data_IF_276609579095
#
_entry.id   IF_276609579095
#
_cell.length_a   1.000
_cell.length_b   1.000
_cell.length_c   1.000
_cell.angle_alpha   90.00
_cell.angle_beta   90.00
_cell.angle_gamma   90.00
#
_symmetry.space_group_name_H-M   'P 1'
#
loop_
_entity.id
_entity.type
_entity.pdbx_description
1 polymer ?
#
# COMPACT_ATOMS: atom_id res chain seq x y z
N UNK A 1 10.28 11.59 19.18
CA UNK A 1 11.28 10.38 18.45
C UNK A 1 11.59 9.73 16.92
N UNK A 2 11.16 10.18 16.04
CA UNK A 2 10.96 10.03 14.61
C UNK A 2 12.04 11.26 13.94
N UNK A 3 11.85 12.56 14.52
CA UNK A 3 12.77 13.87 14.01
C UNK A 3 13.79 13.22 14.54
N UNK A 4 14.00 13.19 15.84
CA UNK A 4 15.46 12.65 16.83
C UNK A 4 16.18 11.69 15.53
N UNK A 5 15.61 10.67 15.53
CA UNK A 5 16.67 10.01 14.83
C UNK A 5 16.94 9.71 13.24
N UNK A 6 16.56 11.03 13.13
CA UNK A 6 16.36 11.35 11.35
C UNK A 6 17.88 13.14 11.47
N UNK A 7 18.31 12.89 12.28
CA UNK A 7 19.16 14.45 12.61
C UNK A 7 20.26 13.40 12.03
N UNK A 8 20.87 15.07 11.22
CA UNK A 8 22.53 14.28 10.56
C UNK A 8 23.21 14.28 11.17
N UNK A 9 23.12 14.85 12.17
CA UNK A 9 24.51 15.22 13.91
C UNK A 9 24.00 14.86 15.05
N UNK A 10 24.76 13.29 15.42
CA UNK A 10 24.35 12.08 16.35
C UNK A 10 24.38 12.99 17.53
N UNK A 11 25.03 14.12 17.76
CA UNK A 11 25.42 14.71 18.96
C UNK A 11 24.05 15.70 19.28
N UNK A 12 23.26 16.18 18.64
CA UNK A 12 21.90 16.93 18.38
C UNK A 12 20.99 15.69 18.95
N UNK A 13 20.85 14.59 18.44
CA UNK A 13 20.35 13.17 18.58
C UNK A 13 20.67 12.79 19.90
N UNK A 14 21.76 12.95 20.39
CA UNK A 14 22.16 12.23 21.66
C UNK A 14 21.68 13.68 23.38
N UNK A 15 21.11 14.70 22.79
CA UNK A 15 20.42 15.23 23.78
C UNK A 15 18.73 14.91 23.95
N UNK A 16 18.93 14.20 23.24
CA UNK A 16 17.00 13.81 23.68
C UNK A 16 17.34 12.33 23.95
N UNK A 17 16.55 12.25 24.89
CA UNK A 17 16.79 11.14 26.10
C UNK A 17 15.53 10.17 25.80
N UNK A 18 16.04 9.53 24.07
CA UNK A 18 15.41 8.88 23.68
C UNK A 18 15.46 7.09 24.43
N UNK A 19 14.78 6.39 24.69
CA UNK A 19 14.76 4.94 25.18
C UNK A 19 14.45 4.05 23.96
N UNK A 20 14.00 2.69 24.52
CA UNK A 20 13.98 1.56 23.33
C UNK A 20 13.01 0.17 24.22
N UNK A 21 12.36 -0.30 23.29
CA UNK A 21 11.82 -1.20 24.05
C UNK A 21 11.60 -2.51 23.00
N UNK A 22 12.69 -3.71 23.70
CA UNK A 22 12.76 -4.48 22.18
C UNK A 22 11.13 -5.62 22.18
N UNK A 23 10.66 -5.73 20.96
CA UNK A 23 9.52 -6.09 20.98
C UNK A 23 8.95 -7.30 19.71
N UNK A 24 10.70 -7.40 19.24
CA UNK A 24 10.52 -9.12 18.10
C UNK A 24 11.94 -9.35 17.42
N UNK A 25 12.02 -10.09 16.82
CA UNK A 25 12.87 -10.36 16.11
C UNK A 25 12.22 -10.67 14.07
N UNK A 26 14.11 -10.13 13.81
CA UNK A 26 13.47 -9.99 12.30
C UNK A 26 14.45 -11.13 11.61
N UNK A 27 15.67 -11.02 10.97
CA UNK A 27 16.31 -12.27 10.52
C UNK A 27 17.36 -12.58 12.16
N UNK A 28 17.18 -13.76 12.05
CA UNK A 28 18.38 -14.80 13.31
C UNK A 28 18.27 -16.18 12.67
N UNK A 29 19.63 -16.32 12.79
CA UNK A 29 19.96 -17.53 12.95
C UNK A 29 20.34 -18.02 14.50
N UNK A 30 20.11 -19.52 14.56
CA UNK A 30 20.31 -20.30 16.21
C UNK A 30 19.38 -19.45 17.37
N UNK A 31 18.47 -19.22 16.46
CA UNK A 31 17.42 -18.78 18.14
C UNK A 31 17.14 -19.93 18.72
N UNK A 32 17.39 -20.03 20.07
CA UNK A 32 17.01 -21.03 20.37
C UNK A 32 15.29 -20.92 21.35
N UNK A 33 15.02 -19.99 21.53
CA UNK A 33 13.30 -19.11 21.44
C UNK A 33 12.50 -19.67 20.94
N UNK A 34 11.01 -20.86 21.61
CA UNK A 34 10.21 -21.36 21.11
C UNK A 34 9.19 -20.47 20.92
N UNK A 35 9.13 -19.15 21.82
CA UNK A 35 7.77 -18.36 23.09
C UNK A 35 8.52 -17.48 22.45
N UNK A 36 7.46 -16.25 22.85
CA UNK A 36 7.67 -14.76 22.46
C UNK A 36 7.75 -14.36 23.97
N UNK A 37 7.60 -15.19 25.05
CA UNK A 37 7.82 -15.07 26.47
C UNK A 37 9.27 -15.23 26.64
N UNK A 38 10.35 -16.80 25.84
CA UNK A 38 11.71 -17.09 26.39
C UNK A 38 12.19 -15.83 25.06
N UNK A 39 11.71 -15.78 23.95
CA UNK A 39 12.92 -14.46 23.54
C UNK A 39 12.79 -13.60 23.97
N UNK A 40 11.60 -12.26 25.04
CA UNK A 40 11.85 -11.53 25.63
C UNK A 40 12.47 -11.98 26.86
N UNK A 41 12.82 -12.86 27.25
CA UNK A 41 13.71 -13.13 29.08
C UNK A 41 15.34 -13.61 28.06
N UNK A 42 15.72 -13.88 27.16
CA UNK A 42 16.67 -13.83 26.31
C UNK A 42 16.79 -12.37 26.07
N UNK A 43 15.90 -11.92 24.98
CA UNK A 43 16.49 -9.99 25.08
C UNK A 43 17.28 -9.84 26.42
N UNK A 44 16.36 -9.63 27.52
CA UNK A 44 17.04 -8.91 28.79
C UNK A 44 17.95 -9.62 29.39
N UNK A 45 18.60 -11.02 28.74
CA UNK A 45 19.92 -11.57 29.25
C UNK A 45 20.74 -11.52 28.41
N UNK A 46 20.60 -10.88 27.23
CA UNK A 46 21.77 -9.72 26.44
C UNK A 46 21.54 -8.15 26.57
N UNK A 47 20.99 -7.86 27.36
CA UNK A 47 21.18 -6.00 28.02
C UNK A 47 20.38 -5.58 27.17
N UNK A 48 19.24 -6.17 26.37
CA UNK A 48 17.91 -5.27 25.57
C UNK A 48 17.17 -5.27 26.48
N UNK A 49 16.74 -3.82 26.98
CA UNK A 49 14.90 -3.67 27.33
C UNK A 49 14.43 -4.47 27.12
N UNK A 50 13.64 -5.47 27.44
CA UNK A 50 11.91 -6.07 26.63
C UNK A 50 11.17 -4.96 27.14
N UNK A 51 10.12 -5.10 26.16
CA UNK A 51 8.16 -4.59 26.08
C UNK A 51 8.15 -4.63 27.74
N UNK A 52 7.86 -3.73 28.45
CA UNK A 52 7.25 -3.59 29.75
C UNK A 52 6.03 -4.63 29.44
N UNK A 53 5.87 -4.80 30.95
CA UNK A 53 3.65 -5.43 30.85
C UNK A 53 3.66 -5.79 30.40
N UNK A 54 4.36 -7.04 29.95
CA UNK A 54 3.83 -8.33 29.20
C UNK A 54 3.41 -9.37 30.04
N UNK A 55 2.54 -10.02 29.60
CA UNK A 55 1.96 -11.27 30.12
C UNK A 55 1.13 -11.74 29.57
N UNK A 56 1.20 -13.33 29.39
CA UNK A 56 0.57 -14.30 29.10
C UNK A 56 -0.81 -15.15 30.19
N UNK A 57 -1.98 -15.34 28.51
CA UNK A 57 -2.74 -15.74 28.93
C UNK A 57 -3.29 -17.09 28.01
N UNK A 58 -3.93 -18.28 28.76
CA UNK A 58 -4.25 -19.40 27.95
C UNK A 58 -5.54 -19.17 27.34
N UNK A 59 -6.36 -18.15 27.98
CA UNK A 59 -7.69 -17.74 26.82
C UNK A 59 -7.79 -16.35 26.22
N UNK A 60 -8.51 -16.04 25.22
CA UNK A 60 -8.44 -14.33 24.64
C UNK A 60 -9.50 -13.67 25.29
N UNK A 61 -10.32 -13.89 26.58
CA UNK A 61 -11.11 -13.12 26.90
C UNK A 61 -10.44 -12.59 28.81
N UNK A 62 -9.58 -13.62 29.05
CA UNK A 62 -8.95 -12.96 29.97
C UNK A 62 -7.55 -12.19 29.32
N UNK A 63 -7.15 -12.28 28.20
CA UNK A 63 -5.75 -11.77 27.53
C UNK A 63 -6.69 -9.82 27.40
N UNK A 64 -8.40 -10.19 27.07
CA UNK A 64 -8.48 -8.73 26.46
C UNK A 64 -8.81 -7.56 27.82
N UNK A 65 -9.19 -8.84 28.60
CA UNK A 65 -9.59 -8.12 30.61
C UNK A 65 -8.34 -7.62 31.06
N UNK A 66 -7.24 -8.27 30.89
CA UNK A 66 -6.17 -7.92 31.25
C UNK A 66 -5.69 -6.14 30.19
N UNK A 67 -6.22 -6.51 29.36
CA UNK A 67 -5.91 -5.14 28.51
C UNK A 67 -7.08 -3.71 28.95
N UNK A 68 -8.24 -4.00 29.02
CA UNK A 68 -9.00 -2.87 29.51
C UNK A 68 -8.43 -2.67 30.89
N UNK A 69 -7.84 -3.31 31.65
CA UNK A 69 -7.27 -2.91 32.96
C UNK A 69 -5.95 -2.02 33.01
N UNK A 70 -4.93 -2.52 31.89
CA UNK A 70 -4.10 -1.72 31.80
C UNK A 70 -4.47 -0.54 31.15
N UNK A 71 -5.87 -0.07 30.59
CA UNK A 71 -6.07 0.83 29.66
C UNK A 71 -6.79 1.97 30.36
N UNK A 72 -7.25 1.39 31.83
CA UNK A 72 -7.53 2.08 32.93
C UNK A 72 -6.50 2.86 33.52
N UNK A 73 -5.36 2.69 33.57
CA UNK A 73 -4.19 2.52 34.33
C UNK A 73 -3.19 3.62 33.59
N UNK A 74 -3.29 3.90 32.09
CA UNK A 74 -2.45 4.26 31.19
C UNK A 74 -1.65 5.62 31.75
N UNK A 75 -2.35 6.45 32.61
CA UNK A 75 -2.01 7.67 32.78
C UNK A 75 -0.76 7.26 34.45
N UNK A 76 -0.58 6.19 34.47
CA UNK A 76 0.59 5.54 35.46
C UNK A 76 1.90 5.34 34.54
N UNK A 77 1.58 5.15 33.28
CA UNK A 77 3.03 4.78 32.44
C UNK A 77 4.04 6.35 32.01
N UNK A 78 5.00 5.59 31.98
CA UNK A 78 6.26 6.68 31.90
C UNK A 78 6.14 7.17 30.65
N UNK A 79 5.34 6.51 30.05
CA UNK A 79 5.55 6.53 28.01
C UNK A 79 4.21 6.59 27.70
N UNK A 80 4.10 7.19 26.69
CA UNK A 80 2.68 7.21 25.83
C UNK A 80 2.38 6.06 25.15
N UNK A 81 1.17 5.73 25.14
CA UNK A 81 1.14 4.40 24.97
C UNK A 81 -0.60 4.31 24.16
N UNK A 82 -0.43 3.84 22.84
CA UNK A 82 -2.01 4.05 21.74
C UNK A 82 -2.54 2.70 21.16
N UNK A 83 -2.19 1.86 22.21
CA UNK A 83 -2.86 0.63 21.69
C UNK A 83 -2.17 -0.87 22.56
N UNK A 84 -2.51 -1.89 22.67
CA UNK A 84 -1.77 -2.91 23.71
C UNK A 84 -1.68 -3.87 22.02
N UNK A 85 -0.85 -4.99 22.28
CA UNK A 85 -0.39 -5.85 20.80
C UNK A 85 -0.73 -6.82 21.76
N UNK A 86 -1.41 -7.74 20.89
CA UNK A 86 -2.31 -9.26 21.56
C UNK A 86 -1.23 -10.17 20.60
N UNK A 87 -1.09 -11.14 20.86
CA UNK A 87 0.31 -11.46 20.20
C UNK A 87 0.11 -13.64 20.14
N UNK A 88 -0.11 -14.49 19.18
CA UNK A 88 0.38 -15.69 19.70
C UNK A 88 1.42 -16.23 20.25
N UNK A 89 1.56 -17.00 21.12
CA UNK A 89 3.01 -16.72 21.88
C UNK A 89 3.95 -17.59 21.33
N UNK A 90 3.58 -19.10 20.56
CA UNK A 90 4.17 -19.86 20.27
C UNK A 90 4.77 -19.63 18.66
N UNK A 91 6.08 -19.39 18.67
CA UNK A 91 6.89 -19.22 16.90
C UNK A 91 6.19 -20.19 16.07
N UNK A 92 6.31 -21.52 15.72
CA UNK A 92 5.88 -22.90 15.63
C UNK A 92 4.08 -22.07 15.09
N UNK A 93 3.25 -21.56 15.79
CA UNK A 93 1.93 -21.04 15.41
C UNK A 93 1.95 -19.38 14.74
N UNK A 94 2.74 -18.98 15.29
CA UNK A 94 3.31 -17.77 14.08
C UNK A 94 3.45 -18.02 12.15
N UNK A 95 4.21 -19.09 12.45
CA UNK A 95 4.40 -19.40 10.88
C UNK A 95 3.51 -20.09 10.27
N UNK A 96 2.67 -20.70 10.67
CA UNK A 96 1.69 -22.05 10.02
C UNK A 96 0.78 -20.42 9.84
N UNK A 97 0.88 -19.17 10.44
CA UNK A 97 -0.30 -18.78 10.21
C UNK A 97 -0.01 -17.38 8.72
N UNK A 98 1.40 -17.31 8.95
CA UNK A 98 1.88 -16.44 8.20
C UNK A 98 1.50 -14.99 8.37
N UNK A 99 1.66 -14.50 6.69
CA UNK A 99 1.11 -12.55 6.71
C UNK A 99 -0.07 -13.01 5.92
N UNK A 100 -0.67 -11.31 5.62
CA UNK A 100 -1.16 -11.20 4.87
C UNK A 100 -0.23 -9.84 3.94
N UNK A 101 -0.47 -9.17 2.83
CA UNK A 101 0.61 -7.83 2.32
C UNK A 101 0.74 -7.22 2.76
N UNK A 102 0.19 -6.57 4.12
CA UNK A 102 0.25 -5.52 5.13
C UNK A 102 0.99 -6.15 6.34
N UNK A 103 0.24 -6.98 6.89
CA UNK A 103 0.15 -7.46 8.50
C UNK A 103 0.49 -8.89 8.72
N UNK A 104 1.21 -9.42 9.87
CA UNK A 104 1.04 -10.71 9.99
C UNK A 104 -0.17 -11.31 10.51
N UNK A 105 -0.82 -12.01 10.53
CA UNK A 105 -1.87 -12.61 11.00
C UNK A 105 -2.05 -13.08 12.65
N UNK A 106 -1.00 -13.59 12.96
CA UNK A 106 -0.51 -13.96 14.28
C UNK A 106 -0.37 -12.89 15.32
N UNK A 107 -0.47 -11.48 15.22
CA UNK A 107 -0.51 -10.38 15.84
C UNK A 107 -1.98 -9.24 15.47
N UNK A 108 -2.65 -8.68 16.54
CA UNK A 108 -3.14 -7.39 16.48
C UNK A 108 -2.91 -6.66 17.61
N UNK A 109 -2.91 -5.10 17.31
CA UNK A 109 -3.75 -4.01 17.85
C UNK A 109 -4.55 -3.79 18.40
N UNK A 110 -4.81 -4.05 20.07
CA UNK A 110 -5.63 -3.57 20.47
C UNK A 110 -5.96 -2.32 20.76
N UNK A 111 -6.42 -1.13 20.16
CA UNK A 111 -6.64 0.08 20.36
C UNK A 111 -7.88 0.18 21.32
N UNK A 112 -7.68 1.52 22.16
CA UNK A 112 -8.42 2.21 22.94
C UNK A 112 -8.96 3.36 22.19
N UNK A 113 -10.44 3.52 22.33
CA UNK A 113 -10.71 4.91 21.40
C UNK A 113 -11.11 5.80 22.70
N UNK A 114 -9.75 6.99 23.04
CA UNK A 114 -9.66 7.81 23.84
C UNK A 114 -9.77 9.30 23.42
N UNK A 115 -9.53 9.41 21.98
CA UNK A 115 -9.44 10.87 21.27
C UNK A 115 -10.39 11.40 20.29
N UNK A 116 -11.58 11.71 21.38
CA UNK A 116 -12.34 12.21 20.73
C UNK A 116 -12.45 13.91 21.02
N UNK A 117 -12.42 14.72 20.49
CA UNK A 117 -12.97 16.20 20.69
C UNK A 117 -13.54 16.71 19.51
N UNK A 118 -14.13 17.57 20.74
CA UNK A 118 -16.30 18.12 20.15
C UNK A 118 -15.44 19.70 19.80
N UNK A 119 -15.80 19.74 17.98
CA UNK A 119 -15.38 20.61 17.66
C UNK A 119 -16.69 21.26 16.63
N UNK A 120 -16.09 22.69 15.84
CA UNK A 120 -17.56 23.43 14.97
C UNK A 120 -16.91 22.79 13.73
N UNK A 121 -18.00 22.70 12.79
CA UNK A 121 -17.88 22.67 11.54
C UNK A 121 -17.89 24.27 10.59
N UNK A 122 -16.65 24.89 10.32
CA UNK A 122 -16.96 26.20 9.58
C UNK A 122 -16.73 26.29 8.03
N UNK A 123 -16.32 24.87 7.41
CA UNK A 123 -16.73 24.94 5.83
C UNK A 123 -16.96 23.21 5.67
N UNK A 124 -17.28 23.11 4.24
CA UNK A 124 -16.92 21.90 3.71
C UNK A 124 -16.76 22.32 2.00
N UNK A 125 -15.39 21.66 2.07
CA UNK A 125 -15.08 21.58 0.86
C UNK A 125 -14.79 20.59 0.28
N UNK A 126 -14.44 20.67 -1.20
CA UNK A 126 -15.27 19.44 -2.29
C UNK A 126 -13.67 19.75 -3.09
N UNK A 127 -12.97 18.74 -2.91
CA UNK A 127 -11.85 18.51 -4.11
C UNK A 127 -11.73 17.42 -5.09
N UNK A 128 -11.40 17.59 -6.15
CA UNK A 128 -11.04 16.68 -7.17
C UNK A 128 -10.28 15.88 -7.28
N UNK A 129 -10.23 14.19 -6.94
CA UNK A 129 -9.34 13.73 -7.39
C UNK A 129 -8.61 13.38 -8.60
N UNK A 130 -7.62 11.82 -8.53
CA UNK A 130 -6.91 12.09 -9.73
C UNK A 130 -8.09 10.90 -10.89
N UNK A 131 -9.19 10.54 -10.31
CA UNK A 131 -10.09 9.85 -10.74
C UNK A 131 -10.83 10.11 -11.32
N UNK A 132 -10.95 11.65 -11.05
CA UNK A 132 -12.41 12.44 -11.10
C UNK A 132 -12.88 12.66 -10.24
N UNK A 133 -13.47 11.61 -9.08
CA UNK A 133 -13.81 11.52 -8.09
C UNK A 133 -14.23 13.00 -7.17
N UNK A 134 -15.11 13.59 -6.58
CA UNK A 134 -15.88 14.56 -5.50
C UNK A 134 -15.26 14.15 -4.26
N UNK A 135 -14.33 13.93 -3.13
CA UNK A 135 -13.95 14.27 -1.82
C UNK A 135 -14.71 14.97 -1.21
N UNK A 136 -15.45 15.07 -0.50
CA UNK A 136 -15.87 16.06 1.01
C UNK A 136 -15.07 16.63 1.83
N UNK A 137 -14.41 17.34 2.38
CA UNK A 137 -13.43 17.95 3.49
C UNK A 137 -14.45 18.61 4.54
N UNK A 138 -14.31 17.96 5.53
CA UNK A 138 -14.84 19.49 6.55
C UNK A 138 -13.90 19.83 7.20
N UNK A 139 -13.80 21.23 6.36
CA UNK A 139 -12.67 22.03 7.55
C UNK A 139 -13.66 22.69 8.79
N UNK A 140 -12.58 22.59 10.31
CA UNK A 140 -13.09 22.32 11.37
C UNK A 140 -12.56 23.83 12.32
N UNK A 141 -12.95 24.15 13.16
CA UNK A 141 -12.40 25.19 14.34
C UNK A 141 -10.98 24.02 14.32
N UNK A 142 -10.21 24.72 14.75
CA UNK A 142 -8.96 23.59 15.02
C UNK A 142 -9.06 23.44 16.41
N UNK A 143 -8.85 21.96 16.12
CA UNK A 143 -8.85 21.28 17.61
C UNK A 143 -7.70 20.63 18.15
N UNK A 144 -7.27 20.41 19.46
CA UNK A 144 -6.34 19.82 19.95
C UNK A 144 -7.00 18.16 20.37
N UNK A 145 -5.92 16.94 19.46
CA UNK A 145 -6.49 15.76 19.59
C UNK A 145 -5.61 14.41 19.82
N UNK A 146 -4.94 13.99 20.67
CA UNK A 146 -3.66 12.71 21.17
C UNK A 146 -2.72 13.91 20.40
N UNK A 147 -2.31 14.91 21.12
CA UNK A 147 -1.07 15.51 21.11
C UNK A 147 -0.64 16.38 19.58
N UNK A 148 -1.85 16.91 19.25
CA UNK A 148 -2.08 17.05 17.23
C UNK A 148 -3.14 17.89 16.97
N UNK A 149 -3.20 18.80 16.38
CA UNK A 149 -3.79 20.13 15.87
C UNK A 149 -4.67 19.54 14.33
N UNK A 150 -6.33 19.08 14.98
CA UNK A 150 -7.01 18.60 13.89
C UNK A 150 -7.35 19.62 13.16
N UNK A 151 -7.91 20.13 12.00
CA UNK A 151 -8.49 21.14 11.45
C UNK A 151 -9.15 20.62 10.08
N UNK A 152 -9.33 19.47 9.37
CA UNK A 152 -9.62 18.94 8.31
C UNK A 152 -10.37 17.60 8.65
N UNK A 153 -11.19 17.11 8.37
CA UNK A 153 -11.60 15.72 8.04
C UNK A 153 -12.26 15.49 6.87
N UNK A 154 -12.31 14.08 6.53
CA UNK A 154 -12.65 13.37 5.11
C UNK A 154 -14.36 12.69 5.75
N UNK A 155 -15.08 13.72 4.83
CA UNK A 155 -16.50 13.33 5.04
C UNK A 155 -16.75 12.05 3.98
N UNK A 156 -15.66 11.23 3.64
CA UNK A 156 -15.93 10.71 2.60
C UNK A 156 -16.53 10.61 0.97
N UNK A 157 -18.23 10.42 0.68
CA UNK A 157 -19.33 11.06 -0.02
C UNK A 157 -19.64 11.67 0.43
N UNK A 158 -21.27 12.27 -0.98
CA UNK A 158 -22.15 12.99 -1.48
C UNK A 158 -23.40 11.92 0.26
N UNK A 159 -23.39 10.85 0.09
CA UNK A 159 -24.29 10.05 0.98
C UNK A 159 -24.08 9.65 2.42
N UNK A 160 -22.79 9.88 2.33
CA UNK A 160 -22.03 10.28 4.08
C UNK A 160 -22.54 11.18 4.51
N UNK A 161 -22.45 12.28 3.76
CA UNK A 161 -23.14 13.38 4.23
C UNK A 161 -24.48 13.70 4.67
N UNK A 162 -25.14 13.55 4.23
CA UNK A 162 -26.19 12.96 3.52
C UNK A 162 -27.19 12.04 5.23
N UNK A 163 -26.32 10.75 5.06
CA UNK A 163 -26.80 9.94 6.51
C UNK A 163 -26.29 10.86 7.65
N UNK A 164 -24.91 11.26 7.71
CA UNK A 164 -24.78 11.71 8.99
C UNK A 164 -25.08 13.25 9.23
N UNK A 165 -26.21 14.11 8.29
CA UNK A 165 -26.75 15.44 8.17
C UNK A 165 -25.20 16.30 8.43
N UNK A 166 -24.57 16.31 7.63
CA UNK A 166 -23.53 17.36 8.32
C UNK A 166 -23.48 18.52 8.13
N UNK A 167 -23.73 19.94 8.70
CA UNK A 167 -24.23 21.15 8.09
C UNK A 167 -22.77 21.71 8.28
N UNK A 168 -22.86 23.40 7.63
CA UNK A 168 -22.17 24.23 7.93
C UNK A 168 -22.47 24.65 9.40
N UNK A 169 -21.38 25.05 10.19
CA UNK A 169 -21.72 25.61 11.91
C UNK A 169 -22.10 24.27 12.97
N UNK A 170 -22.39 23.70 12.36
CA UNK A 170 -22.40 22.53 13.40
C UNK A 170 -21.50 21.82 14.26
N UNK A 171 -21.64 21.96 15.65
CA UNK A 171 -20.69 20.85 16.76
C UNK A 171 -20.43 19.69 16.18
N UNK A 172 -19.53 18.92 16.21
CA UNK A 172 -19.16 17.68 15.85
C UNK A 172 -18.20 17.02 16.83
N UNK A 173 -18.61 15.84 16.71
CA UNK A 173 -17.12 14.87 17.22
C UNK A 173 -16.61 14.09 16.29
N UNK A 174 -15.07 14.39 16.53
CA UNK A 174 -14.05 14.32 16.22
C UNK A 174 -13.22 13.21 16.34
N UNK A 175 -12.41 12.23 16.02
CA UNK A 175 -11.59 10.95 16.79
C UNK A 175 -10.78 10.86 15.26
N UNK A 176 -9.50 10.64 16.22
CA UNK A 176 -8.39 9.96 15.90
C UNK A 176 -8.36 8.42 15.93
N UNK A 177 -8.69 7.46 15.25
CA UNK A 177 -8.47 6.08 15.11
C UNK A 177 -6.95 5.87 14.98
N UNK A 178 -6.28 5.09 16.06
CA UNK A 178 -5.54 5.15 16.47
C UNK A 178 -4.33 6.14 16.56
N UNK A 179 -4.46 7.44 16.83
CA UNK A 179 -3.91 8.51 17.01
C UNK A 179 -3.38 8.95 15.81
N UNK A 180 -3.16 8.83 14.43
CA UNK A 180 -2.99 9.00 12.75
C UNK A 180 -4.36 9.51 12.38
N UNK A 181 -5.52 9.21 11.93
CA UNK A 181 -6.17 9.50 10.91
C UNK A 181 -7.16 10.29 11.36
N UNK A 182 -8.18 11.33 11.45
CA UNK A 182 -8.74 11.75 11.92
C UNK A 182 -9.99 11.81 11.12
N UNK A 183 -11.41 11.32 11.82
CA UNK A 183 -12.39 10.98 11.37
C UNK A 183 -13.54 11.90 11.86
N UNK A 184 -14.86 11.99 11.57
CA UNK A 184 -16.04 12.51 12.13
C UNK A 184 -17.09 11.55 12.27
N UNK A 185 -17.38 10.95 13.74
CA UNK A 185 -17.48 9.94 14.43
C UNK A 185 -19.47 10.79 14.17
N UNK A 186 -19.45 11.87 14.70
CA UNK A 186 -21.15 11.95 14.76
C UNK A 186 -21.20 13.59 14.94
N UNK A 187 -22.59 13.99 14.89
CA UNK A 187 -23.08 15.66 15.07
C UNK A 187 -23.71 15.49 16.12
N UNK A 188 -23.36 16.41 16.75
CA UNK A 188 -24.16 17.00 18.14
C UNK A 188 -25.17 17.54 18.00
N UNK A 189 -26.32 17.26 17.08
CA UNK A 189 -27.56 17.63 16.86
C UNK A 189 -28.34 18.44 17.66
N UNK A 190 -28.36 18.30 18.77
CA UNK A 190 -28.55 18.61 20.23
C UNK A 190 -27.83 20.34 20.40
N UNK A 191 -26.75 20.25 19.05
CA UNK A 191 -26.21 21.71 19.55
C UNK A 191 -26.02 22.87 18.59
N UNK A 192 -26.91 21.88 17.98
CA UNK A 192 -26.90 22.86 16.44
C UNK A 192 -27.87 23.47 16.14
N UNK A 193 -26.72 25.03 15.72
CA UNK A 193 -27.52 26.55 15.65
C UNK A 193 -28.82 26.45 14.87
N UNK A 194 -30.05 27.41 14.91
CA UNK A 194 -30.93 27.90 14.41
C UNK A 194 -30.87 28.36 12.78
N UNK A 195 -31.42 27.85 11.68
CA UNK A 195 -30.94 28.58 10.44
C UNK A 195 -29.86 27.81 9.42
N UNK A 196 -28.98 26.63 10.34
CA UNK A 196 -28.35 25.90 9.10
C UNK A 196 -28.83 24.70 8.01
N UNK A 197 -28.51 25.16 7.67
CA UNK A 197 -28.81 24.48 5.76
C UNK A 197 -28.02 23.21 5.47
N UNK A 198 -28.69 22.39 5.07
CA UNK A 198 -28.05 20.69 4.50
C UNK A 198 -26.96 21.50 3.50
N UNK A 199 -25.96 20.75 3.39
CA UNK A 199 -24.94 20.89 2.27
C UNK A 199 -25.11 20.44 1.32
N UNK A 200 -25.30 21.86 0.24
CA UNK A 200 -25.50 21.21 -1.48
C UNK A 200 -24.02 20.55 -1.97
N UNK A 201 -24.36 19.68 -2.61
CA UNK A 201 -23.29 18.80 -3.19
C UNK A 201 -23.26 19.57 -4.73
N UNK A 202 -21.90 19.77 -4.80
CA UNK A 202 -21.79 20.64 -6.42
C UNK A 202 -22.46 19.91 -7.50
N UNK A 203 -23.58 20.67 -8.19
CA UNK A 203 -23.71 19.96 -10.10
C UNK A 203 -22.56 20.05 -11.34
N UNK A 204 -21.75 20.83 -10.85
CA UNK A 204 -20.40 21.07 -11.90
C UNK A 204 -19.26 20.88 -11.19
N UNK A 205 -18.34 20.47 -11.58
CA UNK A 205 -17.22 21.03 -11.06
C UNK A 205 -15.98 21.90 -10.65
N UNK A 206 -15.59 21.97 -9.50
CA UNK A 206 -15.45 23.43 -9.41
C UNK A 206 -14.15 24.07 -9.58
N UNK A 207 -13.23 22.84 -10.49
CA UNK A 207 -12.39 23.08 -11.26
C UNK A 207 -12.19 23.79 -12.98
N UNK A 208 -13.59 22.69 -13.37
CA UNK A 208 -13.27 23.05 -14.65
C UNK A 208 -15.30 23.14 -15.48
N UNK A 209 -15.89 23.08 -14.17
CA UNK A 209 -17.47 23.63 -15.04
C UNK A 209 -18.01 22.54 -15.55
N UNK A 210 -17.68 20.93 -15.74
CA UNK A 210 -18.21 20.07 -16.28
C UNK A 210 -18.67 20.01 -15.20
N UNK A 211 -20.52 19.16 -16.25
CA UNK A 211 -21.20 19.08 -15.20
C UNK A 211 -21.06 17.53 -14.83
N UNK A 212 -21.56 17.13 -13.64
CA UNK A 212 -20.57 15.75 -12.77
C UNK A 212 -21.70 14.97 -12.82
N UNK A 213 -21.15 13.66 -12.83
CA UNK A 213 -22.33 12.41 -12.84
C UNK A 213 -21.83 11.46 -11.69
N UNK A 214 -22.70 10.57 -11.55
CA UNK A 214 -22.95 10.25 -10.05
C UNK A 214 -22.01 8.43 -10.84
N UNK A 215 -21.54 7.67 -10.17
CA UNK A 215 -21.15 6.32 -10.58
C UNK A 215 -22.06 5.75 -11.02
N UNK A 216 -22.41 4.57 -12.18
CA UNK A 216 -23.36 3.55 -12.03
C UNK A 216 -23.33 2.62 -10.86
N UNK A 217 -24.09 1.95 -10.47
CA UNK A 217 -24.26 1.38 -8.76
C UNK A 217 -23.29 1.91 -7.86
N UNK A 218 -22.66 3.05 -8.43
CA UNK A 218 -21.86 3.49 -7.13
C UNK A 218 -22.21 4.36 -5.98
N UNK A 219 -21.73 4.76 -4.93
CA UNK A 219 -21.97 6.54 -4.32
C UNK A 219 -21.24 7.64 -4.42
N UNK A 220 -19.93 6.97 -5.39
CA UNK A 220 -18.80 8.76 -5.91
C UNK A 220 -19.67 9.20 -7.01
N UNK A 221 -19.51 10.67 -7.06
CA UNK A 221 -19.63 11.70 -8.39
C UNK A 221 -18.44 12.19 -8.18
N UNK A 222 -18.17 12.15 -9.80
CA UNK A 222 -17.31 12.50 -10.57
C UNK A 222 -17.62 13.43 -11.69
N UNK A 223 -16.30 14.18 -11.95
CA UNK A 223 -15.88 15.10 -13.30
C UNK A 223 -15.60 14.25 -14.17
N UNK A 224 -16.51 13.90 -15.53
CA UNK A 224 -16.11 13.23 -16.08
C UNK A 224 -14.88 13.83 -17.10
N UNK A 225 -14.87 14.56 -17.38
CA UNK A 225 -13.91 15.56 -18.02
C UNK A 225 -12.58 15.06 -18.18
N UNK A 226 -11.86 14.04 -18.72
CA UNK A 226 -10.69 13.59 -18.94
C UNK A 226 -8.94 14.95 -18.63
N UNK A 227 -9.95 16.40 -19.59
CA UNK A 227 -9.27 17.18 -19.49
C UNK A 227 -8.99 18.23 -18.24
N UNK A 228 -9.58 17.89 -17.24
CA UNK A 228 -10.06 18.50 -15.85
C UNK A 228 -8.58 19.30 -15.21
N UNK A 229 -8.31 20.26 -15.11
CA UNK A 229 -6.83 20.55 -14.28
C UNK A 229 -6.53 19.85 -13.21
N UNK A 230 -7.49 20.00 -12.67
CA UNK A 230 -7.66 19.10 -11.61
C UNK A 230 -7.25 17.61 -10.92
N UNK A 231 -7.51 17.13 -11.93
CA UNK A 231 -7.66 16.17 -12.49
C UNK A 231 -6.00 15.76 -12.83
N UNK A 232 -5.63 16.27 -13.69
CA UNK A 232 -4.09 16.47 -13.90
C UNK A 232 -3.31 16.83 -13.07
N UNK A 233 -3.55 17.88 -12.23
CA UNK A 233 -2.41 18.07 -11.41
C UNK A 233 -2.48 16.92 -10.22
N UNK A 234 -3.51 16.21 -10.12
CA UNK A 234 -3.57 15.09 -8.76
C UNK A 234 -3.09 13.61 -9.50
N UNK A 235 -3.30 13.46 -10.78
CA UNK A 235 -2.41 12.02 -11.46
C UNK A 235 -0.89 12.92 -11.68
N UNK A 236 -0.46 13.90 -12.25
CA UNK A 236 0.98 14.19 -11.79
C UNK A 236 1.61 14.15 -10.30
N UNK A 237 0.96 14.52 -9.43
CA UNK A 237 0.95 14.18 -8.22
C UNK A 237 1.13 12.42 -7.78
N UNK A 238 0.36 12.24 -8.25
CA UNK A 238 0.68 10.48 -7.86
C UNK A 238 1.46 9.81 -9.06
N UNK A 239 1.69 10.33 -10.06
CA UNK A 239 2.83 9.81 -11.37
C UNK A 239 4.15 10.10 -10.45
N UNK A 240 4.11 11.26 -9.95
CA UNK A 240 5.91 11.33 -9.19
C UNK A 240 6.00 10.78 -7.93
N UNK A 241 5.30 10.19 -7.50
CA UNK A 241 4.90 9.49 -5.76
C UNK A 241 5.93 8.12 -5.84
N UNK A 242 6.52 7.64 -4.61
CA UNK A 242 7.50 6.72 -4.55
C UNK A 242 6.93 5.40 -4.82
N UNK A 243 5.65 5.20 -5.14
CA UNK A 243 4.80 3.87 -5.39
C UNK A 243 4.82 3.95 -6.87
N UNK A 244 4.87 5.40 -7.71
CA UNK A 244 5.04 5.02 -8.80
C UNK A 244 6.24 5.67 -9.48
N UNK A 245 6.48 6.81 -9.95
CA UNK A 245 8.35 7.41 -10.99
C UNK A 245 9.38 7.15 -9.79
N UNK A 246 8.36 7.94 -8.65
CA UNK A 246 9.22 8.30 -7.78
C UNK A 246 10.25 9.25 -7.89
N UNK A 247 9.34 10.53 -8.72
CA UNK A 247 10.05 11.75 -8.62
C UNK A 247 10.34 12.63 -7.15
N UNK A 248 11.69 12.41 -6.63
CA UNK A 248 11.82 13.53 -5.63
C UNK A 248 12.00 14.71 -5.46
N UNK A 249 10.86 15.76 -5.20
CA UNK A 249 10.87 17.60 -5.79
C UNK A 249 9.74 17.73 -5.99
N UNK A 250 8.81 17.14 -6.75
CA UNK A 250 7.47 17.35 -7.07
C UNK A 250 6.32 16.93 -6.50
N UNK A 251 6.48 18.03 -5.44
CA UNK A 251 5.55 18.37 -4.53
C UNK A 251 3.80 18.97 -5.20
N UNK A 252 2.99 18.83 -4.18
CA UNK A 252 1.82 19.31 -4.22
C UNK A 252 1.85 20.39 -5.56
N UNK A 253 2.35 21.39 -4.23
CA UNK A 253 2.06 22.91 -4.62
C UNK A 253 2.84 23.10 -5.92
N UNK A 254 3.45 22.52 -6.77
CA UNK A 254 4.44 22.71 -7.93
C UNK A 254 3.91 21.74 -8.84
N UNK A 255 3.21 20.61 -8.83
CA UNK A 255 2.44 19.88 -9.30
C UNK A 255 0.75 20.86 -10.05
N UNK A 256 0.34 21.82 -8.97
CA UNK A 256 -0.56 22.75 -9.41
C UNK A 256 0.09 24.09 -10.49
N UNK A 257 1.21 24.46 -9.90
CA UNK A 257 1.46 25.56 -10.52
C UNK A 257 1.76 25.23 -11.87
N UNK A 258 2.61 23.73 -11.91
CA UNK A 258 2.94 23.29 -13.47
C UNK A 258 1.60 23.25 -14.36
N UNK A 259 0.44 22.91 -13.74
CA UNK A 259 -0.94 22.82 -14.46
C UNK A 259 -1.25 24.09 -14.98
N UNK A 260 -1.29 25.16 -13.73
CA UNK A 260 -1.88 26.09 -13.95
C UNK A 260 -1.28 27.31 -14.52
N UNK A 261 -0.33 27.20 -15.14
CA UNK A 261 0.95 28.07 -15.87
C UNK A 261 0.74 27.15 -16.67
N UNK A 262 0.31 26.33 -17.40
CA UNK A 262 0.32 25.70 -18.70
C UNK A 262 1.24 24.93 -19.23
N UNK A 263 1.99 24.69 -18.36
CA UNK A 263 3.34 23.92 -18.62
C UNK A 263 3.58 22.47 -18.82
N UNK A 264 2.16 21.91 -18.28
CA UNK A 264 1.94 20.80 -18.24
C UNK A 264 0.42 20.54 -18.87
N UNK A 265 0.61 19.92 -19.78
CA UNK A 265 -1.17 19.20 -20.61
C UNK A 265 -1.28 18.24 -20.52
N UNK A 266 -0.49 17.29 -20.42
CA UNK A 266 -0.34 16.05 -20.05
C UNK A 266 0.64 15.58 -19.59
N UNK A 267 0.45 14.08 -19.54
CA UNK A 267 2.05 13.26 -18.41
C UNK A 267 3.35 13.42 -18.89
N UNK A 268 3.28 13.33 -20.34
CA UNK A 268 4.63 13.34 -21.03
C UNK A 268 5.40 14.79 -21.01
N UNK A 269 4.62 15.69 -21.21
CA UNK A 269 5.27 17.40 -21.26
C UNK A 269 5.54 17.44 -19.99
N UNK A 270 6.02 16.70 -19.22
CA UNK A 270 7.21 16.91 -17.48
C UNK A 270 8.15 15.86 -18.18
N UNK A 271 8.18 15.43 -19.04
CA UNK A 271 10.22 14.65 -19.77
C UNK A 271 10.61 16.00 -20.72
N UNK A 272 10.15 17.02 -21.07
CA UNK A 272 10.40 18.14 -22.06
C UNK A 272 10.52 19.48 -21.09
N UNK A 273 10.44 19.84 -19.66
CA UNK A 273 10.65 20.48 -19.01
C UNK A 273 11.65 20.90 -18.79
N UNK A 274 12.43 22.46 -19.09
CA UNK A 274 13.27 22.42 -18.42
C UNK A 274 14.06 23.43 -17.25
N UNK A 275 15.09 23.53 -16.36
CA UNK A 275 15.15 24.34 -15.67
C UNK A 275 14.70 25.59 -15.61
N UNK A 276 15.09 26.36 -17.06
CA UNK A 276 14.43 27.63 -16.97
C UNK A 276 13.16 27.83 -16.89
N UNK A 277 12.38 27.12 -17.40
CA UNK A 277 10.73 27.27 -17.05
C UNK A 277 9.91 27.12 -15.46
N UNK A 278 11.05 26.26 -14.63
CA UNK A 278 10.75 26.11 -13.44
C UNK A 278 11.21 27.03 -12.69
N UNK A 279 12.65 27.81 -12.87
CA UNK A 279 12.66 28.56 -12.25
C UNK A 279 11.71 30.31 -12.67
N UNK A 280 10.86 30.36 -13.35
CA UNK A 280 9.98 31.21 -13.12
C UNK A 280 8.93 30.81 -12.02
N UNK A 281 8.81 29.67 -11.31
CA UNK A 281 7.63 29.10 -10.41
C UNK A 281 7.95 29.76 -9.28
N UNK A 282 7.16 29.62 -7.96
CA UNK A 282 6.95 30.48 -6.70
C UNK A 282 7.84 29.50 -5.97
N UNK A 283 8.98 29.78 -5.49
CA UNK A 283 9.94 29.14 -4.40
C UNK A 283 10.70 27.89 -5.22
N UNK A 284 11.09 27.83 -6.43
CA UNK A 284 11.97 27.09 -7.20
C UNK A 284 13.30 28.21 -7.87
N UNK A 285 14.30 27.72 -6.96
CA UNK A 285 15.18 28.24 -7.27
C UNK A 285 16.34 27.47 -8.17
N UNK A 286 17.70 28.27 -9.09
CA UNK A 286 18.05 27.26 -9.63
C UNK A 286 18.55 25.76 -9.68
N UNK A 287 19.19 25.64 -8.63
CA UNK A 287 19.52 24.19 -7.70
C UNK A 287 18.89 23.81 -7.93
N UNK A 288 17.19 23.83 -7.54
CA UNK A 288 15.83 22.64 -7.47
C UNK A 288 15.44 22.60 -8.81
N UNK A 289 15.55 23.36 -9.11
CA UNK A 289 14.80 23.16 -10.88
C UNK A 289 15.32 22.13 -11.68
N UNK A 290 17.37 22.28 -11.04
CA UNK A 290 17.97 20.94 -12.02
C UNK A 290 18.54 20.41 -11.71
N UNK A 291 17.94 20.21 -10.45
CA UNK A 291 17.74 19.01 -9.52
C UNK A 291 16.82 18.31 -10.05
N UNK A 292 15.23 18.76 -9.65
CA UNK A 292 13.94 18.61 -10.46
C UNK A 292 13.88 17.82 -12.09
N UNK A 293 14.56 18.48 -12.50
CA UNK A 293 15.02 17.92 -14.01
C UNK A 293 15.92 16.54 -14.17
N UNK A 294 17.10 16.68 -13.44
CA UNK A 294 17.55 15.58 -12.88
C UNK A 294 16.98 14.25 -12.55
N UNK A 295 15.93 14.96 -11.47
CA UNK A 295 15.21 13.39 -10.91
C UNK A 295 13.88 12.92 -12.24
N UNK A 296 13.65 14.09 -13.07
CA UNK A 296 12.73 13.60 -13.64
C UNK A 296 13.29 12.41 -14.67
N UNK A 297 14.73 12.92 -14.91
CA UNK A 297 14.84 12.03 -16.22
C UNK A 297 15.42 11.01 -15.59
N UNK A 298 16.57 10.25 -14.60
CA UNK A 298 16.55 9.57 -13.98
C UNK A 298 14.59 8.84 -13.49
N UNK A 299 13.96 8.85 -14.11
CA UNK A 299 12.67 7.95 -13.10
C UNK A 299 12.02 7.51 -14.94
N UNK A 300 12.76 7.58 -16.07
CA UNK A 300 12.35 6.88 -17.07
C UNK A 300 12.80 5.48 -17.41
N UNK A 301 13.79 4.86 -15.74
CA UNK A 301 14.54 3.68 -15.91
C UNK A 301 13.39 3.13 -15.23
N UNK A 302 12.02 3.41 -14.45
CA UNK A 302 11.70 2.77 -13.70
C UNK A 302 10.59 1.26 -13.68
N UNK A 303 10.80 0.68 -15.05
CA UNK A 303 10.05 0.01 -15.55
C UNK A 303 8.55 -0.16 -15.47
N UNK A 304 7.81 -1.04 -16.71
CA UNK A 304 6.72 -0.90 -16.73
C UNK A 304 5.60 -1.21 -15.01
N UNK A 305 5.98 -1.84 -14.31
CA UNK A 305 5.20 -2.03 -13.39
C UNK A 305 5.04 -0.59 -12.45
N UNK A 306 6.12 0.37 -12.48
CA UNK A 306 6.06 1.45 -12.12
C UNK A 306 5.30 2.38 -12.61
N UNK A 307 5.10 2.17 -14.26
CA UNK A 307 4.42 3.10 -15.74
C UNK A 307 3.09 2.97 -15.98
N UNK A 308 2.94 1.13 -15.12
CA UNK A 308 1.22 0.47 -15.52
C UNK A 308 0.14 1.58 -14.03
N UNK A 309 1.16 1.77 -12.85
CA UNK A 309 0.22 2.16 -11.88
C UNK A 309 0.97 3.10 -11.67
N UNK A 310 1.64 4.25 -12.71
CA UNK A 310 1.56 5.24 -12.29
C UNK A 310 1.02 6.38 -13.66
N UNK A 311 0.47 5.39 -14.74
CA UNK A 311 -1.15 5.77 -15.16
C UNK A 311 -2.56 6.19 -14.74
N UNK A 312 -2.26 5.61 -13.43
CA UNK A 312 -3.58 5.70 -13.18
C UNK A 312 -4.92 5.25 -13.56
N UNK A 313 -4.60 4.00 -14.11
CA UNK A 313 -6.16 3.14 -14.63
C UNK A 313 -6.99 2.70 -13.61
N UNK A 314 -8.19 3.11 -14.12
CA UNK A 314 -9.30 2.40 -12.92
C UNK A 314 -9.11 0.82 -12.38
N UNK A 315 -9.04 0.81 -10.96
CA UNK A 315 -9.10 -0.73 -10.28
C UNK A 315 -7.04 -1.15 -10.67
N UNK A 316 -6.43 -0.30 -10.97
CA UNK A 316 -5.09 -0.69 -11.17
C UNK A 316 -4.54 -0.04 -10.14
N UNK A 317 -3.81 -0.88 -8.68
CA UNK A 317 -3.32 -0.70 -7.82
C UNK A 317 -1.70 -1.14 -8.00
N UNK A 318 -0.49 -0.64 -7.25
CA UNK A 318 0.55 -1.49 -7.15
C UNK A 318 0.94 -3.13 -7.52
N UNK A 319 -0.26 -3.50 -7.16
CA UNK A 319 -0.43 -5.29 -7.21
C UNK A 319 -0.62 -5.76 -8.38
N UNK A 320 -1.87 -5.15 -8.74
CA UNK A 320 -2.44 -5.33 -10.13
C UNK A 320 -1.24 -4.79 -11.60
N UNK A 321 -0.60 -3.92 -10.83
CA UNK A 321 0.28 -3.23 -12.19
C UNK A 321 1.81 -4.26 -11.84
N UNK A 322 1.93 -4.37 -10.93
CA UNK A 322 2.72 -5.39 -10.96
C UNK A 322 2.75 -6.65 -11.40
N UNK A 323 1.52 -7.45 -11.27
CA UNK A 323 1.09 -8.62 -12.06
C UNK A 323 1.08 -8.48 -13.84
N UNK A 324 0.43 -7.62 -14.05
CA UNK A 324 0.68 -7.22 -15.39
C UNK A 324 1.16 -7.24 -16.39
N UNK A 325 2.54 -6.15 -15.08
CA UNK A 325 3.82 -6.09 -15.92
C UNK A 325 4.53 -7.40 -16.32
N UNK A 326 4.80 -8.43 -14.89
CA UNK A 326 5.08 -9.78 -15.03
C UNK A 326 4.59 -10.62 -15.86
N UNK A 327 3.31 -10.83 -16.29
CA UNK A 327 2.95 -11.27 -16.93
C UNK A 327 3.14 -11.15 -18.29
N UNK A 328 2.37 -9.79 -18.84
CA UNK A 328 2.75 -8.92 -20.56
C UNK A 328 4.17 -8.79 -20.65
N UNK A 329 4.67 -8.52 -20.09
CA UNK A 329 6.37 -8.15 -20.24
C UNK A 329 6.70 -7.23 -20.72
N UNK A 330 5.76 -6.46 -21.60
CA UNK A 330 6.16 -4.96 -22.16
C UNK A 330 4.94 -4.38 -22.49
N UNK A 331 4.80 -3.33 -22.84
CA UNK A 331 3.46 -2.11 -22.78
C UNK A 331 3.10 -2.60 -24.46
N UNK A 332 3.61 -3.09 -25.16
CA UNK A 332 3.17 -3.16 -26.65
C UNK A 332 2.60 -5.06 -27.01
N UNK A 333 2.49 -5.73 -26.24
CA UNK A 333 2.05 -6.79 -25.62
C UNK A 333 0.95 -6.43 -24.42
N UNK A 334 0.84 -5.51 -23.79
CA UNK A 334 -0.07 -5.58 -22.87
C UNK A 334 -1.70 -4.68 -23.64
N UNK A 335 -0.59 -3.82 -24.71
CA UNK A 335 -1.74 -3.26 -25.78
C UNK A 335 -2.56 -4.04 -26.91
N UNK A 336 -2.21 -5.54 -27.49
CA UNK A 336 -2.21 -5.93 -28.21
C UNK A 336 -3.03 -7.14 -27.22
N UNK A 337 -3.92 -7.39 -25.94
CA UNK A 337 -4.14 -8.30 -25.11
C UNK A 337 -6.25 -8.03 -25.24
N UNK A 338 -6.44 -8.63 -25.72
CA UNK A 338 -7.80 -8.74 -25.00
C UNK A 338 -8.29 -8.87 -23.95
N UNK A 339 -10.01 -8.30 -23.65
CA UNK A 339 -10.27 -8.52 -22.28
C UNK A 339 -10.32 -10.09 -21.70
N UNK A 340 -10.04 -10.39 -22.71
CA UNK A 340 -10.29 -12.15 -22.34
C UNK A 340 -8.96 -12.88 -21.58
N UNK A 341 -7.80 -12.97 -22.35
CA UNK A 341 -6.45 -12.97 -21.97
C UNK A 341 -6.21 -12.08 -20.74
N UNK A 342 -6.76 -10.52 -20.51
CA UNK A 342 -6.55 -9.64 -19.33
C UNK A 342 -6.90 -10.65 -18.54
N UNK A 343 -8.21 -10.75 -18.00
CA UNK A 343 -9.20 -11.53 -17.05
C UNK A 343 -9.05 -12.93 -16.87
N UNK A 344 -7.68 -13.88 -17.58
CA UNK A 344 -7.15 -14.59 -16.92
C UNK A 344 -5.95 -14.31 -16.14
N UNK A 345 -5.63 -13.53 -16.01
CA UNK A 345 -4.19 -12.74 -14.96
C UNK A 345 -4.26 -13.21 -13.47
N UNK A 346 -3.65 -13.68 -12.93
CA UNK A 346 -3.92 -13.99 -11.47
C UNK A 346 -4.36 -12.43 -11.06
N UNK A 347 -5.16 -12.29 -9.66
CA UNK A 347 -5.68 -10.80 -9.04
C UNK A 347 -6.69 -9.85 -10.54
N UNK A 348 -6.87 -10.19 -11.53
CA UNK A 348 -7.04 -9.71 -12.15
C UNK A 348 -8.46 -9.79 -12.90
N UNK A 349 -9.34 -9.76 -12.48
CA UNK A 349 -11.07 -9.61 -12.59
C UNK A 349 -11.49 -9.37 -13.75
N UNK A 350 -13.10 -9.40 -14.42
CA UNK A 350 -13.55 -8.73 -15.39
C UNK A 350 -13.61 -7.30 -15.73
N UNK A 351 -13.70 -6.97 -14.50
CA UNK A 351 -13.78 -5.15 -14.20
C UNK A 351 -12.68 -4.53 -14.33
N UNK A 352 -11.32 -5.56 -14.02
CA UNK A 352 -9.79 -4.60 -13.75
C UNK A 352 -9.86 -5.20 -15.44
N UNK A 353 -9.82 -5.83 -16.22
CA UNK A 353 -9.70 -6.68 -17.48
C UNK A 353 -10.34 -5.31 -18.03
N UNK A 354 -11.69 -4.98 -18.07
CA UNK A 354 -12.55 -3.98 -18.77
C UNK A 354 -11.50 -2.54 -18.59
N UNK A 355 -11.79 -1.84 -17.66
CA UNK A 355 -10.60 -0.94 -17.33
C UNK A 355 -9.79 -1.06 -18.00
N UNK A 356 -8.79 -1.99 -17.98
CA UNK A 356 -7.17 -1.84 -18.37
C UNK A 356 -7.78 -1.64 -20.47
N UNK A 357 -8.80 -2.65 -20.41
CA UNK A 357 -8.65 -2.69 -22.31
C UNK A 357 -9.39 -1.54 -22.43
N UNK A 358 -10.41 -0.38 -21.99
CA UNK A 358 -11.00 0.81 -22.38
C UNK A 358 -9.63 1.83 -22.03
N UNK A 359 -9.05 1.77 -21.04
CA UNK A 359 -8.04 2.55 -20.66
C UNK A 359 -7.34 2.54 -21.90
N UNK A 360 -5.89 1.62 -22.69
CA UNK A 360 -5.71 1.64 -23.95
C UNK A 360 -6.05 1.73 -25.01
N UNK A 361 -7.40 1.32 -25.43
CA UNK A 361 -7.72 1.81 -26.34
C UNK A 361 -8.76 3.03 -26.77
N UNK A 362 -8.99 3.89 -25.14
CA UNK A 362 -9.05 5.64 -25.44
C UNK A 362 -8.18 6.28 -26.21
N UNK A 363 -8.91 7.45 -26.84
CA UNK A 363 -7.71 8.68 -27.24
C UNK A 363 -6.79 8.99 -26.27
N UNK A 364 -7.00 9.37 -25.11
CA UNK A 364 -6.42 9.50 -24.01
C UNK A 364 -5.09 8.71 -23.48
N UNK A 365 -5.66 7.34 -23.23
CA UNK A 365 -4.85 6.48 -22.74
C UNK A 365 -3.82 5.97 -23.83
N UNK A 366 -4.42 5.91 -25.32
CA UNK A 366 -2.95 5.92 -26.66
C UNK A 366 -2.12 6.79 -26.41
N UNK A 367 -2.85 7.97 -26.54
CA UNK A 367 -1.80 9.45 -26.56
C UNK A 367 -0.88 9.41 -25.32
N UNK A 368 -1.07 8.89 -23.90
CA UNK A 368 -0.94 8.95 -22.81
C UNK A 368 1.02 8.09 -22.76
N UNK A 369 0.48 6.75 -22.96
CA UNK A 369 0.96 5.88 -23.36
C UNK A 369 2.08 6.08 -24.53
N UNK A 370 1.57 6.64 -25.59
CA UNK A 370 2.42 7.37 -27.13
C UNK A 370 3.53 8.01 -26.44
N UNK A 371 3.15 9.48 -26.17
CA UNK A 371 4.00 10.38 -25.01
C UNK A 371 4.97 9.99 -24.47
N UNK A 372 4.84 9.02 -23.09
CA UNK A 372 5.96 8.39 -22.53
C UNK A 372 6.43 7.63 -23.06
N UNK A 373 6.34 7.44 -24.14
CA UNK A 373 6.78 5.83 -24.57
C UNK A 373 8.08 7.32 -25.64
N UNK A 374 7.70 8.00 -26.49
CA UNK A 374 8.99 9.01 -27.12
C UNK A 374 9.18 10.11 -25.92
N UNK A 375 8.92 9.87 -24.86
CA UNK A 375 9.81 10.42 -23.93
C UNK A 375 10.78 9.96 -23.54
N UNK A 376 10.88 8.41 -23.52
CA UNK A 376 12.12 7.05 -23.65
C UNK A 376 11.94 6.91 -22.07
N UNK A 377 10.65 6.77 -21.94
CA UNK A 377 10.14 6.45 -20.46
C UNK A 377 10.74 4.52 -20.68
N UNK A 378 11.20 3.64 -20.25
CA UNK A 378 10.94 2.35 -20.45
C UNK A 378 9.65 1.46 -20.09
N UNK A 379 9.57 0.99 -21.01
CA UNK A 379 8.07 0.42 -21.31
C UNK A 379 8.01 -0.90 -21.48
N UNK A 380 9.21 -1.60 -20.98
CA UNK A 380 9.58 -2.78 -20.28
C UNK A 380 9.43 -3.84 -18.92
N UNK A 381 8.81 -4.26 -18.45
CA UNK A 381 9.28 -5.14 -17.49
C UNK A 381 10.66 -5.72 -17.42
N UNK A 382 11.26 -5.48 -16.35
CA UNK A 382 12.82 -5.94 -16.00
C UNK A 382 12.52 -7.36 -16.07
N UNK A 383 13.47 -7.77 -16.78
CA UNK A 383 13.41 -9.41 -16.76
C UNK A 383 13.94 -9.88 -15.21
N UNK A 384 12.74 -10.45 -14.47
CA UNK A 384 12.92 -11.61 -14.09
C UNK A 384 13.51 -12.29 -14.67
N UNK A 385 14.64 -12.75 -14.25
CA UNK A 385 15.49 -13.99 -15.28
C UNK A 385 14.35 -15.23 -15.45
N UNK A 386 13.44 -14.90 -16.81
CA UNK A 386 12.45 -15.65 -17.62
C UNK A 386 13.17 -16.88 -17.18
N UNK A 387 12.49 -17.82 -16.09
CA UNK A 387 12.79 -19.14 -15.86
C UNK A 387 13.55 -19.99 -16.79
N UNK A 388 14.77 -20.15 -16.71
CA UNK A 388 15.44 -20.38 -17.96
C UNK A 388 14.93 -21.94 -18.69
N UNK A 389 14.88 -22.04 -20.11
CA UNK A 389 15.02 -22.73 -20.45
C UNK A 389 16.03 -23.95 -19.80
N UNK A 390 15.32 -25.04 -19.07
CA UNK A 390 15.93 -25.68 -18.26
C UNK A 390 15.13 -27.33 -18.29
N UNK A 391 15.45 -28.27 -17.71
CA UNK A 391 14.93 -29.48 -17.40
C UNK A 391 13.55 -29.33 -16.80
N UNK A 392 13.65 -28.54 -16.32
CA UNK A 392 12.01 -28.71 -15.14
C UNK A 392 11.00 -27.47 -15.73
N UNK A 393 11.38 -26.56 -17.24
CA UNK A 393 10.68 -25.98 -17.88
C UNK A 393 9.13 -26.36 -18.15
N UNK A 394 8.05 -25.50 -17.54
CA UNK A 394 6.90 -25.80 -17.66
C UNK A 394 5.75 -26.29 -16.31
N UNK A 395 7.20 -27.01 -15.53
CA UNK A 395 7.12 -27.98 -14.38
C UNK A 395 6.44 -27.56 -13.42
N UNK A 396 5.31 -27.97 -12.81
CA UNK A 396 4.80 -27.36 -11.40
C UNK A 396 5.03 -28.24 -10.24
N UNK A 397 6.31 -27.58 -9.47
CA UNK A 397 7.11 -28.26 -8.23
C UNK A 397 6.42 -27.99 -6.87
N UNK A 398 5.67 -29.12 -6.24
CA UNK A 398 5.15 -28.80 -4.28
C UNK A 398 6.28 -29.37 -3.42
N UNK A 399 7.32 -28.74 -2.47
CA UNK A 399 8.09 -29.24 -1.94
C UNK A 399 7.39 -29.52 -0.38
N UNK A 400 7.40 -30.33 -0.02
CA UNK A 400 6.78 -30.59 1.89
C UNK A 400 7.93 -31.70 2.39
N UNK A 401 7.97 -31.56 3.95
CA UNK A 401 8.77 -32.19 4.68
C UNK A 401 9.70 -30.97 4.95
N UNK A 402 10.35 -32.00 5.77
CA UNK A 402 12.33 -31.73 6.39
C UNK A 402 13.26 -31.96 4.70
N UNK A 403 13.48 -31.08 4.48
CA UNK A 403 14.80 -31.37 3.39
C UNK A 403 16.07 -31.68 4.15
N UNK A 404 16.85 -32.58 3.48
CA UNK A 404 18.56 -33.09 4.16
C UNK A 404 19.21 -32.22 3.53
N UNK A 405 19.28 -31.58 2.72
CA UNK A 405 20.47 -30.74 1.61
C UNK A 405 20.24 -29.31 1.84
N UNK A 406 18.61 -29.19 1.48
CA UNK A 406 18.43 -27.75 1.26
C UNK A 406 17.40 -27.10 2.18
N UNK A 407 17.28 -25.80 2.16
CA UNK A 407 16.41 -25.14 3.07
C UNK A 407 15.10 -24.96 2.12
N UNK A 408 13.51 -24.66 2.42
CA UNK A 408 12.96 -24.91 1.57
C UNK A 408 12.90 -23.52 0.48
N UNK A 409 13.60 -22.74 0.68
CA UNK A 409 13.91 -21.13 -0.12
C UNK A 409 14.77 -21.24 -1.13
N UNK A 410 15.65 -22.60 -0.59
CA UNK A 410 17.23 -22.71 -1.77
C UNK A 410 16.31 -23.75 -2.74
N UNK A 411 15.86 -24.06 -2.11
CA UNK A 411 15.27 -25.59 -2.97
C UNK A 411 13.82 -24.82 -4.63
N UNK A 412 13.39 -24.07 -3.98
CA UNK A 412 12.32 -23.32 -4.16
C UNK A 412 12.82 -22.54 -5.45
N UNK A 413 13.98 -21.63 -5.11
CA UNK A 413 14.97 -20.66 -5.78
C UNK A 413 15.89 -21.82 -6.74
N UNK A 414 15.91 -23.10 -6.93
CA UNK A 414 16.60 -23.75 -7.64
C UNK A 414 15.61 -23.95 -8.84
N UNK A 415 14.77 -24.71 -8.45
CA UNK A 415 13.57 -24.86 -9.45
C UNK A 415 12.83 -23.64 -9.94
N UNK A 416 12.37 -22.65 -9.82
CA UNK A 416 12.37 -21.21 -10.63
C UNK A 416 13.31 -21.04 -11.04
N UNK A 417 15.40 -21.74 -11.03
CA UNK A 417 16.30 -21.25 -11.41
C UNK A 417 16.18 -21.84 -12.68
N UNK A 418 15.69 -23.01 -12.77
CA UNK A 418 16.09 -24.65 -14.00
C UNK A 418 14.72 -24.64 -14.71
N UNK A 419 13.81 -23.57 -14.64
CA UNK A 419 12.60 -23.66 -15.68
C UNK A 419 11.49 -23.91 -14.72
N UNK A 420 11.41 -24.17 -13.74
CA UNK A 420 10.27 -24.67 -13.42
C UNK A 420 9.51 -23.59 -12.20
N UNK A 421 8.18 -23.83 -11.53
CA UNK A 421 7.27 -23.12 -10.90
C UNK A 421 6.81 -24.07 -9.70
N UNK A 422 8.04 -22.92 -8.51
CA UNK A 422 7.76 -23.51 -7.31
C UNK A 422 6.10 -23.81 -6.62
N UNK A 423 5.21 -24.22 -6.02
CA UNK A 423 4.01 -24.92 -5.64
C UNK A 423 3.73 -24.59 -4.84
N UNK A 424 2.87 -23.54 -4.01
CA UNK A 424 2.74 -23.80 -2.30
C UNK A 424 1.75 -24.89 -1.86
N UNK A 425 0.83 -25.45 -3.16
CA UNK A 425 0.39 -26.66 -2.56
C UNK A 425 -0.43 -27.65 -3.71
N UNK A 426 -0.60 -28.66 -3.30
CA UNK A 426 -0.41 -29.92 -3.82
C UNK A 426 -2.18 -29.58 -5.09
N UNK A 427 -2.29 -29.89 -6.24
CA UNK A 427 -3.13 -29.79 -7.22
C UNK A 427 -3.09 -30.77 -8.16
N UNK A 428 -4.50 -31.06 -9.21
CA UNK A 428 -4.23 -31.57 -10.35
C UNK A 428 -3.11 -31.49 -11.39
N UNK A 429 -2.74 -30.09 -11.13
CA UNK A 429 -1.68 -29.23 -12.01
C UNK A 429 -0.29 -29.53 -11.74
N UNK A 430 -0.20 -30.16 -10.48
CA UNK A 430 1.23 -30.14 -9.74
C UNK A 430 1.78 -31.44 -10.76
N UNK A 431 3.17 -31.21 -11.09
CA UNK A 431 4.17 -32.13 -12.09
C UNK A 431 4.46 -33.23 -10.98
N UNK A 432 5.12 -32.75 -9.96
CA UNK A 432 6.04 -33.25 -8.98
C UNK A 432 5.74 -32.85 -7.50
N UNK A 433 5.71 -33.90 -6.45
CA UNK A 433 6.22 -33.15 -4.55
C UNK A 433 7.54 -34.00 -4.77
N UNK A 434 7.89 -32.83 -3.86
CA UNK A 434 9.38 -33.49 -3.46
C UNK A 434 9.01 -33.41 -1.57
N UNK A 435 9.50 -34.57 -1.21
CA UNK A 435 8.61 -35.44 -0.28
C UNK A 435 10.14 -35.12 0.54
N UNK A 436 10.20 -34.56 1.50
CA UNK A 436 11.10 -34.33 2.39
C UNK A 436 10.90 -35.80 4.09
N UNK A 437 11.60 -35.55 5.15
CA UNK A 437 11.17 -35.91 6.22
C UNK A 437 9.75 -34.93 7.03
N UNK A 438 8.88 -36.09 7.62
CA UNK A 438 7.49 -35.56 7.66
C UNK A 438 6.48 -34.91 6.83
N UNK A 439 6.95 -35.16 5.77
CA UNK A 439 6.04 -34.76 4.92
C UNK A 439 4.67 -34.56 4.74
N UNK A 440 3.58 -34.77 6.20
CA UNK A 440 2.43 -34.38 6.43
C UNK A 440 1.29 -34.63 5.17
N UNK A 441 0.61 -33.48 5.49
CA UNK A 441 -1.27 -33.14 4.62
C UNK A 441 -0.40 -33.09 3.32
N UNK A 442 0.46 -32.67 3.03
CA UNK A 442 0.59 -32.64 1.37
C UNK A 442 1.30 -34.03 0.30
N UNK A 443 1.66 -34.69 1.59
CA UNK A 443 2.07 -36.42 0.95
C UNK A 443 0.44 -37.14 0.79
N UNK A 444 -0.15 -36.55 1.72
CA UNK A 444 -1.57 -37.08 1.32
C UNK A 444 -2.47 -36.99 0.20
N UNK A 445 -2.43 -35.45 -0.29
CA UNK A 445 -3.02 -35.36 -1.14
C UNK A 445 -2.53 -35.28 -2.08
N UNK A 446 -0.80 -35.38 -2.32
CA UNK A 446 -0.62 -35.65 -3.69
C UNK A 446 -1.03 -37.13 -4.32
N UNK A 447 -0.87 -37.97 -2.72
CA UNK A 447 -1.53 -39.53 -3.28
C UNK A 447 -2.72 -39.68 -3.99
N UNK A 448 -3.67 -38.68 -3.20
CA UNK A 448 -4.90 -38.80 -3.33
C UNK A 448 -5.00 -38.16 -5.04
N UNK A 449 -4.04 -37.73 -5.35
CA UNK A 449 -4.64 -36.57 -6.58
C UNK A 449 -3.48 -37.43 -7.54
N UNK A 450 -2.56 -38.34 -7.49
CA UNK A 450 -1.61 -39.45 -8.62
C UNK A 450 -0.75 -38.55 -8.88
N UNK A 451 -0.60 -37.69 -8.42
CA UNK A 451 0.53 -36.77 -8.07
C UNK A 451 2.32 -37.37 -8.03
N UNK A 452 3.42 -37.56 -8.69
CA UNK A 452 4.21 -38.26 -9.01
C UNK A 452 5.16 -37.64 -7.37
N UNK A 453 5.31 -38.46 -6.39
CA UNK A 453 6.41 -38.00 -5.14
C UNK A 453 7.81 -38.76 -5.64
N UNK A 454 8.72 -37.21 -5.33
CA UNK A 454 10.53 -37.71 -5.45
C UNK A 454 10.84 -37.50 -4.32
N UNK A 455 12.55 -37.64 -4.49
CA UNK A 455 13.24 -36.88 -3.32
C UNK A 455 13.74 -36.18 -3.67
N UNK A 456 14.40 -35.00 -2.60
CA UNK A 456 16.02 -34.10 -3.57
C UNK A 456 17.01 -34.77 -3.99
N UNK A 457 17.54 -35.96 -4.16
CA UNK A 457 18.26 -36.48 -4.80
C UNK A 457 17.89 -36.94 -6.63
N UNK A 458 16.39 -37.43 -6.71
CA UNK A 458 15.97 -37.24 -7.70
C UNK A 458 15.70 -36.29 -8.11
N UNK A 459 15.31 -34.87 -7.34
CA UNK A 459 14.73 -33.62 -8.09
C UNK A 459 16.23 -33.47 -8.86
N UNK A 460 17.41 -33.61 -7.92
CA UNK A 460 18.28 -33.17 -8.90
C UNK A 460 19.46 -33.51 -9.89
N UNK A 461 18.70 -35.08 -9.96
CA UNK A 461 19.07 -35.93 -11.14
C UNK A 461 17.76 -35.19 -12.21
N UNK A 462 16.86 -34.27 -11.82
CA UNK A 462 16.11 -33.93 -13.15
C UNK A 462 16.76 -32.34 -13.60
N UNK A 463 17.33 -32.15 -12.85
CA UNK A 463 18.32 -30.03 -13.06
C UNK A 463 19.27 -30.67 -13.78
N UNK A 464 19.99 -32.15 -13.93
CA UNK A 464 20.85 -32.62 -14.51
C UNK A 464 20.82 -32.75 -16.01
N UNK A 465 19.62 -33.09 -15.86
CA UNK A 465 19.08 -34.21 -17.70
C UNK A 465 18.88 -32.63 -18.86
N UNK A 466 19.99 -32.06 -19.90
CA UNK A 466 20.11 -31.48 -20.50
C UNK A 466 18.78 -31.55 -21.36
#
# INVERSE_FOLDING_TARGET
AAGTIRLLDPRVAAQHRLRFFCHGVGYCEGLEARTYREFLALARSWGLPPTPLVAHFENFDAAVDHCESLIGRLAEFDFECDGLVLKVDSFAQRERLGATSKAPRWLVAYKFEKYEATTQVRDIMVTVGKSGALTPTAVLQPVQIAGTTVSLVGLHNADEIARKDVRIGDTVVVEKAGKIIPHLVRVEKHLRPEGTAPFQYPTHCPRCDARLEKDPGGVYIRCPNPACPAQLSERLLYFASRSAMDIEGLGEKLAYQLVDHGLIRDLDDLYQLTAEQLTTLERMGEKSAQKLVANIEASKTRGLARVLNALSIRHVGTRVAATLASHFGSMDRLLAASVEELSNVEDVGPVIAASVCQFVHSESGRRAIQGLQEAGVDMTAQATPRAAAGPLAGKTIVVTGALAKYSREEIESLIELHGGKAGSSVSKRTDYLVAGADAGSKLAKAQQLGVPIITEAELEQLMLLR
#
